data_IF_879719032078
#
_entry.id   IF_879719032078
#
_cell.length_a   1.000
_cell.length_b   1.000
_cell.length_c   1.000
_cell.angle_alpha   90.00
_cell.angle_beta   90.00
_cell.angle_gamma   90.00
#
_symmetry.space_group_name_H-M   'P 1'
#
loop_
_entity.id
_entity.type
_entity.pdbx_description
1 polymer ?
#
# COMPACT_ATOMS: atom_id res chain seq x y z
N UNK A 1 28.53 43.56 7.25
CA UNK A 1 27.80 42.51 7.48
C UNK A 1 26.63 42.11 6.73
N UNK A 2 26.84 41.54 5.37
CA UNK A 2 25.45 41.14 4.70
C UNK A 2 25.21 39.61 4.81
N UNK A 3 23.82 39.65 4.88
CA UNK A 3 23.31 38.68 5.12
C UNK A 3 23.56 37.13 4.37
N UNK A 4 23.61 36.24 4.77
CA UNK A 4 23.24 35.11 4.37
C UNK A 4 21.97 34.60 3.88
N UNK A 5 21.83 34.74 3.15
CA UNK A 5 20.75 34.46 2.53
C UNK A 5 20.45 32.74 2.54
N UNK A 6 19.70 32.23 3.63
CA UNK A 6 19.37 30.60 2.98
C UNK A 6 18.62 30.45 2.02
N UNK A 7 19.49 29.15 1.17
CA UNK A 7 19.23 28.92 0.55
C UNK A 7 17.94 27.83 0.38
N UNK A 8 17.11 28.07 -0.38
CA UNK A 8 15.41 27.36 -0.06
C UNK A 8 16.16 25.51 -0.44
N UNK A 9 15.62 24.93 1.03
CA UNK A 9 16.09 23.46 0.73
C UNK A 9 15.25 22.34 -0.63
N UNK A 10 14.89 23.16 -1.64
CA UNK A 10 14.20 22.84 -2.79
C UNK A 10 14.79 23.55 -4.12
N UNK A 11 15.88 22.10 -4.79
CA UNK A 11 16.06 22.50 -5.71
C UNK A 11 15.66 21.83 -7.19
N UNK A 12 14.88 22.17 -8.14
CA UNK A 12 14.33 21.52 -9.03
C UNK A 12 15.19 21.15 -10.28
N UNK A 13 15.15 19.98 -10.77
CA UNK A 13 15.89 19.53 -12.49
C UNK A 13 15.20 19.00 -13.11
N UNK A 14 15.17 19.21 -14.48
CA UNK A 14 14.23 18.63 -15.24
C UNK A 14 14.50 17.30 -16.12
N UNK A 15 14.62 16.16 -16.06
CA UNK A 15 14.60 15.40 -16.97
C UNK A 15 13.58 14.93 -18.21
N UNK A 16 13.81 15.87 -19.35
CA UNK A 16 12.50 15.38 -20.15
C UNK A 16 12.15 13.70 -20.74
N UNK A 17 11.49 12.90 -20.11
CA UNK A 17 10.37 12.03 -20.98
C UNK A 17 9.28 12.43 -19.98
N UNK A 18 7.82 12.17 -21.00
CA UNK A 18 6.70 12.74 -21.19
C UNK A 18 5.79 12.49 -19.47
N UNK A 19 5.33 13.42 -18.74
CA UNK A 19 4.74 12.74 -17.50
C UNK A 19 5.36 12.80 -16.07
N UNK A 20 4.85 13.46 -15.09
CA UNK A 20 5.74 13.81 -14.10
C UNK A 20 6.19 13.48 -12.44
N UNK A 21 6.97 13.04 -12.20
CA UNK A 21 7.30 12.30 -11.00
C UNK A 21 8.27 13.41 -10.16
N UNK A 22 8.09 13.29 -8.48
CA UNK A 22 8.71 13.94 -7.85
C UNK A 22 9.18 13.69 -6.75
N UNK A 23 10.28 13.84 -6.35
CA UNK A 23 11.40 13.46 -5.54
C UNK A 23 12.54 14.28 -4.29
N UNK A 24 12.83 13.82 -3.42
CA UNK A 24 13.33 14.63 -2.54
C UNK A 24 14.53 13.92 -2.29
N UNK A 25 15.63 14.37 -2.15
CA UNK A 25 17.28 13.84 -2.50
C UNK A 25 17.80 14.45 -1.15
N UNK A 26 18.24 13.50 -0.07
CA UNK A 26 19.22 13.99 0.74
C UNK A 26 20.51 13.51 0.22
N UNK A 27 21.67 13.80 0.01
CA UNK A 27 22.87 13.42 -0.55
C UNK A 27 23.45 12.01 -1.13
N UNK A 28 23.63 11.69 -2.24
CA UNK A 28 23.88 10.85 -3.25
C UNK A 28 22.80 9.25 -2.61
N UNK A 29 21.90 9.41 -2.21
CA UNK A 29 20.91 8.11 -2.31
C UNK A 29 19.30 8.48 -2.57
N UNK A 30 18.52 8.25 -3.29
CA UNK A 30 17.63 8.58 -3.52
C UNK A 30 16.35 7.44 -2.48
N UNK A 31 16.28 7.80 -1.47
CA UNK A 31 15.40 7.22 -0.17
C UNK A 31 14.45 6.79 -0.44
N UNK A 32 12.99 7.93 -1.36
CA UNK A 32 11.86 8.06 -1.32
C UNK A 32 11.81 8.31 -2.54
N UNK A 33 10.65 8.11 -3.38
CA UNK A 33 10.48 7.80 -5.04
C UNK A 33 9.03 8.27 -4.91
N UNK A 34 8.11 9.25 -5.57
CA UNK A 34 7.32 9.16 -6.06
C UNK A 34 6.71 8.73 -7.49
N UNK A 35 6.33 7.54 -8.05
CA UNK A 35 6.28 7.24 -9.25
C UNK A 35 4.80 7.39 -10.04
N UNK A 36 4.42 8.20 -10.88
CA UNK A 36 3.08 8.36 -11.53
C UNK A 36 3.01 8.46 -13.20
N UNK A 37 2.73 7.15 -13.66
CA UNK A 37 2.44 6.82 -15.39
C UNK A 37 2.49 5.54 -16.05
N UNK A 38 2.47 5.34 -17.02
CA UNK A 38 2.54 3.97 -17.78
C UNK A 38 3.82 3.40 -18.03
N UNK A 39 4.88 4.10 -17.93
CA UNK A 39 6.48 3.22 -18.16
C UNK A 39 6.63 2.23 -17.56
N UNK A 40 7.92 1.31 -17.92
CA UNK A 40 8.21 0.25 -16.93
C UNK A 40 8.35 0.92 -15.44
N UNK A 41 7.81 0.80 -13.86
CA UNK A 41 8.10 0.80 -12.91
C UNK A 41 9.52 0.40 -12.70
N UNK A 42 9.87 -1.01 -13.61
CA UNK A 42 11.23 -1.85 -12.83
C UNK A 42 12.44 -0.88 -13.61
N UNK A 43 12.33 -0.14 -14.68
CA UNK A 43 13.62 0.39 -15.18
C UNK A 43 13.41 1.08 -13.97
N UNK A 44 12.42 2.05 -13.88
CA UNK A 44 12.95 3.24 -12.35
C UNK A 44 13.52 2.64 -11.56
N UNK A 45 13.53 1.69 -10.73
CA UNK A 45 13.86 0.60 -9.38
C UNK A 45 15.10 0.24 -9.85
N UNK A 46 15.47 0.36 -11.08
CA UNK A 46 16.75 -0.74 -11.24
C UNK A 46 18.01 0.73 -11.30
N UNK A 47 17.40 2.10 -11.30
CA UNK A 47 18.41 3.17 -11.34
C UNK A 47 18.21 3.37 -9.92
N UNK A 48 18.09 3.28 -8.71
CA UNK A 48 17.01 3.24 -7.51
C UNK A 48 17.83 2.42 -6.73
N UNK A 49 19.57 1.91 -6.54
CA UNK A 49 19.75 1.11 -5.69
C UNK A 49 19.47 1.00 -4.04
N UNK A 50 19.14 2.48 -3.93
CA UNK A 50 19.15 2.26 -2.22
C UNK A 50 17.71 2.41 -1.81
N UNK A 51 16.69 2.41 -2.62
CA UNK A 51 15.16 2.71 -2.52
C UNK A 51 14.93 2.43 -1.54
N UNK A 52 14.39 3.01 0.00
CA UNK A 52 13.69 2.56 0.95
C UNK A 52 12.26 3.08 0.98
N UNK A 53 11.62 4.18 0.36
CA UNK A 53 10.34 4.55 0.72
C UNK A 53 10.32 4.66 -1.10
N UNK A 54 8.73 4.05 -1.56
CA UNK A 54 8.44 4.24 -2.63
C UNK A 54 6.54 4.33 -2.55
N UNK A 55 6.21 5.18 -3.46
CA UNK A 55 5.21 5.88 -3.10
C UNK A 55 5.05 5.27 -4.83
N UNK A 56 3.55 4.73 -4.83
CA UNK A 56 3.08 4.53 -6.58
C UNK A 56 1.65 4.72 -6.52
N UNK A 57 1.20 5.74 -7.51
CA UNK A 57 0.03 6.74 -7.64
C UNK A 57 -0.21 6.55 -9.01
N UNK A 58 -0.89 5.17 -9.85
CA UNK A 58 -1.13 5.60 -10.74
C UNK A 58 -2.31 6.62 -11.59
N UNK A 59 -2.55 7.01 -12.53
CA UNK A 59 -3.31 8.18 -13.29
C UNK A 59 -4.55 7.00 -13.87
N UNK A 60 -5.63 7.46 -14.13
CA UNK A 60 -6.99 7.11 -14.55
C UNK A 60 -6.66 7.48 -16.13
N UNK A 61 -6.83 6.56 -17.26
CA UNK A 61 -6.53 6.23 -18.79
C UNK A 61 -5.37 5.87 -19.09
N UNK A 62 -4.41 5.50 -18.53
CA UNK A 62 -3.10 4.97 -18.99
C UNK A 62 -2.48 4.56 -17.49
N UNK A 63 -2.87 2.73 -17.41
CA UNK A 63 -2.39 2.46 -16.30
C UNK A 63 -1.89 0.64 -17.02
N UNK A 64 -0.92 0.12 -16.80
CA UNK A 64 -0.55 -0.90 -17.39
C UNK A 64 -1.68 -2.03 -16.76
N UNK A 65 -1.98 -3.12 -17.80
CA UNK A 65 -2.67 -4.29 -17.13
C UNK A 65 -1.95 -5.32 -16.60
N UNK A 66 -0.32 -5.25 -16.01
CA UNK A 66 0.26 -5.59 -15.05
C UNK A 66 1.44 -5.30 -14.75
N UNK A 67 1.64 -4.93 -13.33
CA UNK A 67 2.82 -4.30 -12.92
C UNK A 67 3.59 -5.12 -11.41
N UNK A 68 4.63 -5.06 -11.27
CA UNK A 68 5.41 -6.09 -10.17
C UNK A 68 6.37 -4.67 -9.69
N UNK A 69 6.09 -4.78 -8.18
CA UNK A 69 6.83 -4.27 -7.17
C UNK A 69 8.01 -5.29 -6.50
N UNK A 70 9.09 -5.37 -7.49
CA UNK A 70 9.98 -6.31 -6.96
C UNK A 70 11.26 -5.60 -6.36
N UNK A 71 11.23 -5.39 -5.32
CA UNK A 71 12.55 -4.66 -4.86
C UNK A 71 12.97 -4.68 -3.02
N UNK A 72 13.93 -5.43 -3.24
CA UNK A 72 14.52 -5.95 -2.09
C UNK A 72 14.52 -5.62 -1.09
N UNK A 73 15.45 -3.78 -0.91
CA UNK A 73 15.26 -3.34 0.41
C UNK A 73 14.00 -2.48 0.47
N UNK A 74 13.42 -2.84 -0.09
CA UNK A 74 12.27 -1.30 -0.34
C UNK A 74 11.85 -1.78 1.69
N UNK A 75 11.74 -0.31 2.54
CA UNK A 75 11.20 -0.44 4.06
C UNK A 75 9.79 0.03 3.83
N UNK A 76 9.58 0.73 2.99
CA UNK A 76 7.71 1.36 2.80
C UNK A 76 7.73 1.62 1.11
N UNK A 77 5.90 0.99 0.91
CA UNK A 77 5.40 0.93 -0.10
C UNK A 77 4.02 1.76 -0.21
N UNK A 78 3.63 2.30 -0.36
CA UNK A 78 2.96 3.56 -0.42
C UNK A 78 2.15 2.91 -1.97
N UNK A 79 0.93 2.37 -2.15
CA UNK A 79 -0.10 2.11 -3.66
C UNK A 79 -1.36 2.20 -3.47
N UNK A 80 -1.67 2.67 -4.51
CA UNK A 80 -2.66 3.61 -5.08
C UNK A 80 -3.32 3.93 -6.39
N UNK A 81 -4.22 2.40 -6.86
CA UNK A 81 -4.79 2.14 -7.77
C UNK A 81 -5.99 2.80 -7.82
N UNK A 82 -6.27 3.96 -9.12
CA UNK A 82 -7.24 4.68 -9.16
C UNK A 82 -8.25 3.84 -9.52
N UNK A 83 -9.61 4.43 -8.58
CA UNK A 83 -11.02 3.73 -9.20
C UNK A 83 -11.62 3.30 -10.88
N UNK A 84 -10.87 2.64 -11.32
CA UNK A 84 -11.70 2.33 -12.84
C UNK A 84 -12.71 1.06 -13.11
N UNK A 85 -13.47 1.50 -14.01
CA UNK A 85 -14.38 0.50 -14.57
C UNK A 85 -13.68 -1.11 -15.27
N UNK A 86 -12.31 -0.97 -15.68
CA UNK A 86 -11.74 -1.87 -16.17
C UNK A 86 -10.94 -3.00 -15.40
N UNK A 87 -11.43 -3.99 -15.30
CA UNK A 87 -10.54 -5.07 -14.27
C UNK A 87 -8.70 -5.00 -14.55
N UNK A 88 -8.58 -5.27 -13.01
CA UNK A 88 -6.95 -5.24 -13.06
C UNK A 88 -6.44 -6.81 -13.54
N UNK A 89 -6.05 -7.58 -14.33
CA UNK A 89 -5.61 -8.51 -14.80
C UNK A 89 -4.45 -8.96 -13.67
N UNK A 90 -3.58 -8.43 -13.10
CA UNK A 90 -2.68 -9.02 -12.00
C UNK A 90 -1.46 -7.62 -11.40
N UNK A 91 -1.03 -7.48 -10.30
CA UNK A 91 -0.27 -7.50 -9.77
C UNK A 91 0.39 -7.81 -8.80
N UNK A 92 2.54 -8.12 -8.86
CA UNK A 92 3.26 -8.67 -7.79
C UNK A 92 3.77 -7.95 -7.22
N UNK A 93 3.77 -7.60 -5.81
CA UNK A 93 4.59 -7.18 -4.38
C UNK A 93 5.64 -8.39 -4.13
N UNK A 94 6.59 -8.60 -4.46
CA UNK A 94 7.86 -9.24 -3.82
C UNK A 94 8.58 -8.20 -3.01
N UNK A 95 8.58 -7.65 -1.59
CA UNK A 95 9.79 -6.60 -0.81
C UNK A 95 9.78 -7.09 0.14
N UNK A 96 10.33 -8.48 0.79
CA UNK A 96 10.30 -9.22 2.29
C UNK A 96 11.19 -8.68 3.38
N UNK A 97 11.63 -7.06 3.28
CA UNK A 97 11.73 -6.37 3.92
C UNK A 97 10.97 -5.40 4.47
N UNK A 98 9.80 -5.12 3.52
CA UNK A 98 8.99 -4.01 3.92
C UNK A 98 8.23 -3.99 5.61
N UNK A 99 8.37 -3.05 6.10
CA UNK A 99 7.99 -2.55 7.45
C UNK A 99 6.81 -1.77 7.41
N UNK A 100 6.40 -1.13 6.37
CA UNK A 100 4.98 -0.25 6.62
C UNK A 100 4.56 -0.67 4.86
N UNK A 101 3.16 -0.80 4.38
CA UNK A 101 2.59 -0.95 3.72
C UNK A 101 0.95 0.22 3.46
N UNK A 102 1.00 1.02 2.68
CA UNK A 102 -0.55 1.70 2.42
C UNK A 102 -0.96 0.92 1.62
N UNK A 103 -2.15 0.29 1.31
CA UNK A 103 -2.37 -0.14 -0.10
C UNK A 103 -4.00 0.20 0.06
N UNK A 104 -4.05 1.18 -1.25
CA UNK A 104 -5.45 1.76 -1.26
C UNK A 104 -5.48 1.54 -3.19
N UNK A 105 -7.01 0.63 -3.23
CA UNK A 105 -7.02 -0.09 -4.52
C UNK A 105 -8.77 -0.67 -4.36
N UNK A 106 -9.80 -0.23 -5.48
CA UNK A 106 -11.06 -0.82 -5.55
C UNK A 106 -11.12 -1.24 -6.94
N UNK A 107 -10.36 -2.02 -7.68
CA UNK A 107 -10.56 -2.65 -8.66
C UNK A 107 -10.85 -3.94 -8.56
N UNK A 108 -11.97 -4.75 -9.32
CA UNK A 108 -12.21 -5.89 -9.67
C UNK A 108 -10.86 -6.68 -10.23
N UNK A 109 -9.66 -7.23 -9.03
CA UNK A 109 -8.38 -7.70 -9.53
C UNK A 109 -7.97 -9.11 -8.71
N UNK A 110 -7.29 -9.86 -9.66
CA UNK A 110 -6.99 -11.09 -8.78
C UNK A 110 -5.14 -11.12 -8.17
N UNK A 111 -5.39 -11.28 -6.79
CA UNK A 111 -4.08 -11.04 -6.30
C UNK A 111 -3.30 -12.08 -5.75
N UNK A 112 -1.73 -11.82 -6.59
CA UNK A 112 -0.92 -13.00 -5.74
C UNK A 112 0.22 -12.09 -5.43
N UNK A 113 -0.03 -11.97 -3.71
CA UNK A 113 0.86 -12.06 -2.78
C UNK A 113 2.26 -12.89 -2.84
N UNK A 114 3.02 -13.05 -3.58
CA UNK A 114 3.86 -14.16 -3.78
C UNK A 114 4.38 -14.99 -2.66
N UNK A 115 4.52 -13.80 -1.56
CA UNK A 115 5.00 -14.28 -0.74
C UNK A 115 4.43 -13.52 0.79
N UNK A 116 4.38 -14.17 2.15
CA UNK A 116 3.93 -13.66 3.29
C UNK A 116 5.15 -12.44 3.40
N UNK A 117 4.93 -11.30 3.94
CA UNK A 117 5.95 -10.23 4.38
C UNK A 117 6.45 -10.32 5.71
N UNK A 118 7.08 -10.72 6.10
CA UNK A 118 7.30 -11.37 8.09
C UNK A 118 8.13 -10.22 8.41
N UNK A 119 8.56 -9.20 7.86
CA UNK A 119 8.91 -7.69 8.52
C UNK A 119 8.20 -7.20 8.99
N UNK A 120 6.68 -6.97 8.19
CA UNK A 120 5.72 -5.83 7.84
C UNK A 120 5.23 -5.67 9.38
N UNK A 121 5.33 -4.34 9.87
CA UNK A 121 4.62 -3.93 11.17
C UNK A 121 3.66 -3.33 11.16
N UNK A 122 3.62 -2.72 10.27
CA UNK A 122 2.32 -1.70 10.13
C UNK A 122 1.43 -1.37 8.56
N UNK A 123 0.05 -1.70 8.62
CA UNK A 123 -0.51 -1.52 7.17
C UNK A 123 -1.91 -1.15 7.43
N UNK A 124 -1.68 0.27 6.53
CA UNK A 124 -3.27 0.52 6.24
C UNK A 124 -3.40 -0.12 4.81
N UNK A 125 -5.02 -0.66 4.38
CA UNK A 125 -5.49 -1.83 3.71
C UNK A 125 -6.51 -0.72 3.58
N UNK A 126 -6.74 -0.56 2.53
CA UNK A 126 -8.33 -0.30 1.39
C UNK A 126 -8.42 -1.02 0.37
N UNK A 127 -9.75 -2.11 0.47
CA UNK A 127 -9.69 -3.00 -0.57
C UNK A 127 -11.03 -3.34 -0.50
N UNK A 128 -11.18 -4.07 -1.96
CA UNK A 128 -12.36 -4.46 -2.18
C UNK A 128 -12.48 -5.77 -1.74
N UNK A 129 -14.16 -6.34 -1.54
CA UNK A 129 -14.08 -7.59 -1.12
C UNK A 129 -13.76 -8.94 -1.74
N UNK A 130 -13.49 -8.93 -2.91
CA UNK A 130 -12.79 -9.93 -3.92
C UNK A 130 -11.31 -10.16 -3.34
N UNK A 131 -10.65 -8.56 -2.93
CA UNK A 131 -9.05 -8.38 -2.83
C UNK A 131 -8.89 -9.49 -1.13
N UNK A 132 -10.06 -8.92 0.17
CA UNK A 132 -9.70 -8.70 1.22
C UNK A 132 -8.84 -10.47 1.80
N UNK A 133 -9.60 -11.81 1.55
CA UNK A 133 -8.67 -12.65 1.50
C UNK A 133 -7.39 -13.26 1.37
N UNK A 134 -6.93 -12.28 0.03
CA UNK A 134 -5.52 -12.73 -0.23
C UNK A 134 -4.78 -11.77 0.83
N UNK A 135 -5.19 -10.12 0.35
CA UNK A 135 -4.61 -9.02 1.40
C UNK A 135 -4.28 -9.52 2.97
N UNK A 136 -5.11 -10.20 3.06
CA UNK A 136 -5.10 -10.68 5.00
C UNK A 136 -4.19 -11.53 5.59
N UNK A 137 -3.99 -12.64 4.18
CA UNK A 137 -3.06 -13.96 4.36
C UNK A 137 -1.90 -13.40 4.27
N UNK A 138 -0.95 -12.32 3.74
CA UNK A 138 -0.13 -11.85 3.03
C UNK A 138 0.29 -10.99 4.07
N UNK A 139 -0.60 -10.58 4.72
CA UNK A 139 0.33 -9.41 5.84
C UNK A 139 0.05 -9.67 7.53
N UNK A 140 -0.07 -11.03 7.71
CA UNK A 140 -0.58 -11.48 9.19
C UNK A 140 0.71 -11.39 10.48
N UNK A 141 2.03 -10.57 9.65
CA UNK A 141 2.79 -10.48 10.54
C UNK A 141 2.61 -8.90 11.27
N UNK A 142 1.30 -8.13 10.70
CA UNK A 142 1.77 -7.05 11.34
C UNK A 142 1.53 -6.78 12.85
N UNK A 143 1.70 -5.84 13.63
CA UNK A 143 1.34 -5.05 14.99
C UNK A 143 0.46 -4.38 14.94
N UNK A 144 0.30 -3.30 13.86
CA UNK A 144 -0.82 -2.50 13.50
C UNK A 144 -1.53 -2.69 12.24
N UNK A 145 -2.67 -2.57 12.18
CA UNK A 145 -3.84 -2.95 10.87
C UNK A 145 -4.99 -1.89 10.88
N UNK A 146 -5.37 -0.73 10.18
CA UNK A 146 -6.16 -0.04 9.34
C UNK A 146 -6.69 -1.15 8.16
N UNK A 147 -7.91 -1.43 8.30
CA UNK A 147 -8.49 -2.13 7.61
C UNK A 147 -9.63 -1.37 7.03
N UNK A 148 -10.17 -0.97 5.75
CA UNK A 148 -10.95 -0.93 4.97
C UNK A 148 -11.83 -1.34 3.79
N UNK A 149 -12.65 -1.82 3.96
CA UNK A 149 -12.80 -3.38 2.88
C UNK A 149 -14.27 -3.69 3.13
N UNK A 150 -15.54 -3.63 2.09
CA UNK A 150 -16.70 -4.42 2.14
C UNK A 150 -16.26 -5.89 2.18
N UNK A 151 -17.36 -6.79 2.97
CA UNK A 151 -17.36 -8.28 2.77
C UNK A 151 -18.79 -8.39 2.46
N UNK A 152 -18.88 -9.52 1.51
CA UNK A 152 -19.94 -10.22 0.97
C UNK A 152 -20.14 -11.23 2.30
N UNK A 153 -21.67 -10.84 2.50
CA UNK A 153 -21.85 -12.07 3.42
C UNK A 153 -22.02 -13.71 3.03
N UNK A 154 -21.66 -14.39 1.81
CA UNK A 154 -21.05 -15.47 1.31
C UNK A 154 -19.84 -15.86 1.16
N UNK A 155 -18.68 -14.80 1.81
CA UNK A 155 -17.24 -14.98 1.45
C UNK A 155 -16.74 -16.06 2.90
N UNK A 156 -16.56 -17.22 2.77
CA UNK A 156 -15.44 -17.76 4.05
C UNK A 156 -14.37 -17.25 4.24
N UNK A 157 -14.08 -15.80 4.91
CA UNK A 157 -13.47 -15.27 5.26
C UNK A 157 -12.53 -15.50 6.64
N UNK A 158 -12.67 -17.16 6.58
CA UNK A 158 -11.92 -17.94 7.52
C UNK A 158 -10.44 -18.11 7.08
N UNK A 159 -9.70 -18.11 8.07
CA UNK A 159 -8.74 -19.01 7.83
C UNK A 159 -6.95 -17.72 7.78
N UNK A 160 -6.77 -16.51 8.62
CA UNK A 160 -5.80 -15.87 9.07
C UNK A 160 -5.94 -15.71 10.37
N UNK A 161 -4.30 -15.86 10.61
CA UNK A 161 -4.35 -15.62 12.36
C UNK A 161 -3.37 -14.35 12.37
N UNK A 162 -3.75 -13.75 13.39
CA UNK A 162 -2.96 -12.47 13.47
C UNK A 162 -1.92 -12.41 14.58
N UNK A 163 -0.98 -13.61 15.35
CA UNK A 163 -0.26 -13.52 16.19
C UNK A 163 0.49 -12.84 16.93
N UNK A 164 0.70 -11.46 16.06
CA UNK A 164 1.19 -10.14 16.64
C UNK A 164 0.69 -8.89 16.91
N UNK A 165 -0.92 -9.01 16.05
CA UNK A 165 -1.53 -7.71 16.14
C UNK A 165 -2.08 -7.12 17.66
N UNK A 166 -1.46 -6.17 17.76
CA UNK A 166 -2.13 -5.42 18.98
C UNK A 166 -2.80 -4.30 18.72
N UNK A 167 -3.10 -3.55 17.42
CA UNK A 167 -3.77 -2.88 17.00
C UNK A 167 -4.79 -2.93 15.90
N UNK A 168 -6.23 -2.91 16.10
CA UNK A 168 -6.94 -2.64 14.82
C UNK A 168 -7.59 -1.68 14.83
N UNK A 169 -7.69 -0.70 13.53
CA UNK A 169 -8.71 -0.31 12.95
C UNK A 169 -9.52 -0.13 11.95
N UNK A 170 -10.56 -0.70 12.35
CA UNK A 170 -11.56 -0.71 11.13
C UNK A 170 -12.56 0.14 10.84
N UNK A 171 -12.74 0.32 9.68
CA UNK A 171 -13.21 1.34 8.61
C UNK A 171 -14.68 0.68 8.47
N UNK A 172 -15.47 1.94 8.49
CA UNK A 172 -16.70 2.00 8.65
C UNK A 172 -17.40 2.40 7.16
N UNK A 173 -17.25 1.79 6.50
CA UNK A 173 -17.20 1.96 4.67
C UNK A 173 -18.27 2.07 3.90
N UNK A 174 -19.03 0.92 4.52
CA UNK A 174 -20.44 0.31 4.28
C UNK A 174 -21.00 -0.48 5.20
N UNK A 175 -22.55 -0.55 5.19
CA UNK A 175 -22.98 -1.48 6.19
C UNK A 175 -23.03 -3.24 6.49
N UNK A 176 -21.27 -3.65 6.17
CA UNK A 176 -21.10 -4.97 6.41
C UNK A 176 -19.66 -4.96 6.93
N UNK A 177 -18.76 -4.08 6.94
CA UNK A 177 -17.42 -3.84 7.77
C UNK A 177 -17.27 -4.62 8.56
N UNK A 178 -18.21 -4.20 9.65
CA UNK A 178 -18.44 -4.64 10.93
C UNK A 178 -18.51 -6.10 10.63
N UNK A 179 -19.09 -7.01 9.71
CA UNK A 179 -19.41 -8.04 10.02
C UNK A 179 -18.02 -8.77 10.60
N UNK A 180 -16.66 -8.33 9.99
CA UNK A 180 -15.41 -8.71 10.16
C UNK A 180 -15.04 -9.09 11.42
N UNK A 181 -15.63 -8.27 12.48
CA UNK A 181 -14.89 -8.07 13.83
C UNK A 181 -14.96 -9.25 14.64
N UNK A 182 -16.19 -10.16 14.66
CA UNK A 182 -15.84 -11.37 15.22
C UNK A 182 -14.51 -12.09 15.19
N UNK A 183 -14.32 -11.79 13.79
CA UNK A 183 -12.73 -12.86 13.39
C UNK A 183 -12.10 -12.07 13.65
N UNK A 184 -11.88 -10.81 13.62
CA UNK A 184 -10.37 -10.52 13.82
C UNK A 184 -10.26 -10.53 15.56
N UNK A 185 -11.46 -10.38 16.56
CA UNK A 185 -11.23 -10.78 18.02
C UNK A 185 -10.57 -12.04 18.31
N UNK A 186 -11.48 -13.03 17.38
CA UNK A 186 -11.04 -14.58 17.50
C UNK A 186 -9.40 -14.96 16.70
N UNK A 187 -9.43 -14.05 15.99
CA UNK A 187 -7.95 -14.84 15.20
C UNK A 187 -6.84 -13.93 15.72
N UNK A 188 -6.66 -12.62 16.47
CA UNK A 188 -5.89 -11.34 17.10
C UNK A 188 -6.17 -12.00 18.66
N UNK A 189 -4.99 -13.17 18.94
CA UNK A 189 -5.03 -13.41 20.43
C UNK A 189 -4.06 -12.30 21.31
N UNK A 190 -3.07 -11.23 20.36
CA UNK A 190 -2.76 -10.44 21.45
C UNK A 190 -3.12 -8.32 20.91
N UNK A 191 -4.49 -8.86 20.57
CA UNK A 191 -4.86 -7.70 19.98
C UNK A 191 -5.08 -6.75 21.35
N UNK A 192 -4.68 -5.72 21.64
CA UNK A 192 -5.28 -4.40 22.95
C UNK A 192 -6.09 -3.28 22.38
N UNK A 193 -6.04 -2.79 21.13
CA UNK A 193 -6.67 -1.77 20.79
C UNK A 193 -7.56 -1.92 19.76
N UNK A 194 -8.56 -1.67 19.94
CA UNK A 194 -9.46 -1.62 18.81
C UNK A 194 -10.05 -0.05 18.39
N UNK A 195 -9.72 0.15 16.96
CA UNK A 195 -10.64 1.52 16.82
C UNK A 195 -11.59 1.60 15.83
N UNK A 196 -12.52 2.26 16.16
CA UNK A 196 -13.56 2.37 14.89
C UNK A 196 -13.55 3.09 14.34
N UNK A 197 -13.52 3.42 13.07
CA UNK A 197 -13.57 4.95 12.38
C UNK A 197 -14.46 5.21 11.02
N UNK A 198 -15.30 5.99 11.60
CA UNK A 198 -15.88 6.04 10.09
C UNK A 198 -15.66 7.13 9.10
N UNK A 199 -15.32 6.14 7.79
CA UNK A 199 -14.82 6.94 6.93
C UNK A 199 -16.21 7.50 5.95
N UNK A 200 -16.05 8.71 6.01
CA UNK A 200 -17.52 9.29 5.32
C UNK A 200 -16.44 9.30 3.48
N UNK A 201 -17.22 8.09 2.72
CA UNK A 201 -16.68 8.68 0.91
C UNK A 201 -17.31 9.85 0.68
N UNK A 202 -16.63 10.79 0.62
CA UNK A 202 -17.26 11.89 -0.44
C UNK A 202 -16.99 11.74 -1.61
N UNK A 203 -17.86 11.31 -2.05
CA UNK A 203 -18.73 10.81 -3.79
C UNK A 203 -18.87 12.77 -4.24
#
# INVERSE_FOLDING_TARGET
MDKISELPDELTVMIKANHSLRFEISSTRLESLTYVGVDSLQNLLSMCPFLEDLEVRFIQDDYPQMFAVIFPLLLKLTLSLPDCEWDFDEYEIDTPFLEYLKLEDWNESHWLFKKNMPTLREAYVRVESYAFKSVVRSITSVKRLTICSEVEEDQDVYGFVFDQLEHLELCVCKDDSLNLLPQFLNDSPNLRVLDISIIIILI
#
